data_IF_837521893572
#
_entry.id   IF_837521893572
#
_cell.length_a   1.000
_cell.length_b   1.000
_cell.length_c   1.000
_cell.angle_alpha   90.00
_cell.angle_beta   90.00
_cell.angle_gamma   90.00
#
_symmetry.space_group_name_H-M   'P 1'
#
loop_
_entity.id
_entity.type
_entity.pdbx_description
1 polymer ?
#
# COMPACT_ATOMS: atom_id res chain seq x y z
N UNK A 1 20.77 10.28 -8.04
CA UNK A 1 19.92 11.17 -9.09
C UNK A 1 19.57 10.27 -10.23
N UNK A 2 18.20 9.32 -10.07
CA UNK A 2 18.15 8.55 -11.15
C UNK A 2 16.76 8.87 -11.68
N UNK A 3 16.92 10.08 -12.83
CA UNK A 3 15.35 9.98 -14.01
C UNK A 3 15.43 9.47 -14.49
N UNK A 4 14.16 8.63 -14.38
CA UNK A 4 13.39 7.52 -15.05
C UNK A 4 12.37 8.62 -15.95
N UNK A 5 13.38 8.20 -17.42
CA UNK A 5 12.52 8.37 -18.32
C UNK A 5 11.17 8.11 -18.85
N UNK A 6 10.02 8.24 -18.77
CA UNK A 6 8.60 7.38 -19.10
C UNK A 6 8.72 7.71 -20.78
N UNK A 7 8.74 6.31 -21.51
CA UNK A 7 9.07 6.73 -23.50
C UNK A 7 7.39 5.99 -23.44
N UNK A 8 7.07 7.13 -23.73
CA UNK A 8 5.31 6.72 -23.88
C UNK A 8 5.04 6.58 -26.06
N UNK A 9 4.68 5.42 -25.70
CA UNK A 9 4.37 4.59 -27.00
C UNK A 9 3.18 5.07 -27.44
N UNK A 10 2.90 5.97 -28.45
CA UNK A 10 1.91 6.09 -28.92
C UNK A 10 1.56 4.97 -30.19
N UNK A 11 0.23 4.41 -30.00
CA UNK A 11 0.08 3.61 -30.94
C UNK A 11 -1.17 3.89 -31.54
N UNK A 12 -0.93 4.47 -32.86
CA UNK A 12 -2.33 4.57 -33.64
C UNK A 12 -3.04 3.69 -34.58
N UNK A 13 -4.04 3.48 -34.03
CA UNK A 13 -5.02 2.10 -34.69
C UNK A 13 -6.29 2.88 -35.54
N UNK A 14 -5.56 2.49 -36.98
CA UNK A 14 -6.76 3.02 -37.98
C UNK A 14 -7.76 2.06 -37.81
N UNK A 15 -8.98 2.29 -37.70
CA UNK A 15 -10.25 1.22 -37.69
C UNK A 15 -10.71 1.68 -39.00
N UNK A 16 -11.28 0.72 -39.53
CA UNK A 16 -11.98 0.13 -41.04
C UNK A 16 -12.81 -0.11 -40.18
N UNK A 17 -14.35 0.29 -40.55
CA UNK A 17 -15.38 0.43 -40.21
C UNK A 17 -16.13 -0.76 -40.59
N UNK A 18 -17.21 -1.84 -40.22
CA UNK A 18 -17.56 -2.24 -40.96
C UNK A 18 -19.10 -2.23 -39.79
N UNK A 19 -20.24 -1.56 -40.47
CA UNK A 19 -21.31 -1.48 -39.96
C UNK A 19 -22.21 -2.83 -39.88
N UNK A 20 -22.36 -3.42 -38.43
CA UNK A 20 -23.19 -4.45 -38.44
C UNK A 20 -24.29 -3.63 -37.12
N UNK A 21 -25.14 -3.20 -37.78
CA UNK A 21 -26.12 -3.15 -36.83
C UNK A 21 -27.19 -4.42 -36.17
N UNK A 22 -27.02 -4.83 -35.38
CA UNK A 22 -27.21 -6.13 -34.18
C UNK A 22 -28.04 -5.79 -33.10
N UNK A 23 -29.22 -5.39 -32.78
CA UNK A 23 -29.70 -4.57 -32.05
C UNK A 23 -30.36 -5.81 -30.97
N UNK A 24 -29.25 -6.78 -30.34
CA UNK A 24 -29.52 -7.33 -28.94
C UNK A 24 -29.84 -6.24 -27.53
N UNK A 25 -30.83 -6.52 -27.20
CA UNK A 25 -30.96 -5.90 -26.02
C UNK A 25 -29.73 -6.52 -24.97
N UNK A 26 -29.11 -5.43 -24.56
CA UNK A 26 -28.03 -5.50 -23.97
C UNK A 26 -28.57 -5.72 -22.54
N UNK A 27 -29.13 -6.24 -22.10
CA UNK A 27 -28.82 -6.79 -20.23
C UNK A 27 -28.48 -6.13 -19.69
N UNK A 28 -28.66 -5.10 -18.87
CA UNK A 28 -27.72 -3.96 -18.36
C UNK A 28 -27.36 -4.20 -16.83
N UNK A 29 -27.62 -5.50 -16.81
CA UNK A 29 -26.79 -5.99 -15.32
C UNK A 29 -25.30 -5.73 -14.74
N UNK A 30 -24.54 -6.36 -15.47
CA UNK A 30 -23.66 -6.63 -15.27
C UNK A 30 -22.98 -5.80 -14.07
N UNK A 31 -23.44 -4.69 -14.33
CA UNK A 31 -22.80 -3.34 -13.84
C UNK A 31 -22.40 -3.43 -12.39
N UNK A 32 -23.17 -4.74 -11.35
CA UNK A 32 -23.15 -4.32 -10.71
C UNK A 32 -22.05 -4.59 -9.28
N UNK A 33 -21.12 -5.24 -10.07
CA UNK A 33 -19.91 -5.79 -9.31
C UNK A 33 -18.90 -4.66 -8.83
N UNK A 34 -18.68 -3.52 -9.29
CA UNK A 34 -17.82 -2.78 -8.94
C UNK A 34 -17.25 -2.26 -8.14
N UNK A 35 -18.09 -1.97 -6.62
CA UNK A 35 -17.74 -1.84 -5.77
C UNK A 35 -16.61 -1.82 -5.15
N UNK A 36 -16.60 -2.85 -4.82
CA UNK A 36 -15.14 -3.28 -4.00
C UNK A 36 -13.81 -2.23 -4.37
N UNK A 37 -13.66 -1.84 -5.50
CA UNK A 37 -12.66 -1.66 -6.34
C UNK A 37 -12.06 -0.10 -5.16
N UNK A 38 -13.18 0.39 -4.65
CA UNK A 38 -12.76 1.52 -4.75
C UNK A 38 -12.33 2.04 -3.33
N UNK A 39 -13.16 1.28 -2.64
CA UNK A 39 -12.42 1.09 -1.40
C UNK A 39 -11.04 1.20 -0.96
N UNK A 40 -10.48 0.15 -1.55
CA UNK A 40 -8.75 -0.03 -1.24
C UNK A 40 -8.13 1.42 -1.32
N UNK A 41 -8.20 2.09 -2.35
CA UNK A 41 -7.72 3.01 -2.98
C UNK A 41 -7.82 4.21 -1.87
N UNK A 42 -8.82 4.47 -1.32
CA UNK A 42 -9.17 5.54 -0.12
C UNK A 42 -8.33 5.41 1.21
N UNK A 43 -8.49 3.90 1.24
CA UNK A 43 -7.89 3.52 3.20
C UNK A 43 -6.02 3.53 2.97
N UNK A 44 -5.56 3.33 1.30
CA UNK A 44 -4.37 3.99 1.33
C UNK A 44 -3.74 5.33 1.27
N UNK A 45 -4.72 5.98 1.10
CA UNK A 45 -4.32 7.40 1.01
C UNK A 45 -4.49 8.51 1.82
N UNK A 46 -4.34 7.81 3.40
CA UNK A 46 -3.77 8.82 4.51
C UNK A 46 -3.41 8.10 6.04
N UNK A 47 -3.04 6.50 5.25
CA UNK A 47 -2.72 5.85 6.83
C UNK A 47 -3.27 6.57 8.26
N UNK A 48 -4.62 6.62 8.22
CA UNK A 48 -5.07 7.53 9.29
C UNK A 48 -4.79 6.88 11.07
N UNK A 49 -4.55 7.54 11.56
CA UNK A 49 -4.37 6.83 13.24
C UNK A 49 -4.57 7.28 13.89
N UNK A 50 -5.41 7.26 15.12
CA UNK A 50 -6.10 8.44 16.01
C UNK A 50 -5.06 7.66 17.34
N UNK A 51 -4.52 6.09 17.69
CA UNK A 51 -4.38 5.51 18.38
C UNK A 51 -2.70 6.10 18.98
N UNK A 52 -2.19 5.73 20.12
CA UNK A 52 -0.93 6.04 20.66
C UNK A 52 -0.33 4.80 19.61
N UNK A 53 1.42 4.98 19.94
CA UNK A 53 2.32 4.26 19.39
C UNK A 53 2.84 3.12 20.21
N UNK A 54 2.14 1.90 20.40
CA UNK A 54 2.68 1.05 20.90
C UNK A 54 3.80 0.23 20.54
N UNK A 55 4.27 -0.45 22.00
CA UNK A 55 5.67 -1.33 21.30
C UNK A 55 4.76 -2.50 20.53
N UNK A 56 5.26 -2.88 18.84
CA UNK A 56 4.53 -3.98 19.12
C UNK A 56 5.62 -5.11 18.22
N UNK A 57 5.27 -6.18 18.37
CA UNK A 57 6.68 -7.41 18.44
C UNK A 57 5.51 -8.46 17.25
N UNK A 58 6.18 -9.24 16.70
CA UNK A 58 5.83 -10.32 16.15
C UNK A 58 4.18 -11.30 17.18
N UNK A 59 3.33 -11.48 16.43
CA UNK A 59 2.38 -11.78 17.14
C UNK A 59 1.15 -10.83 17.52
N UNK A 60 1.73 -9.57 17.48
CA UNK A 60 0.71 -8.40 17.81
C UNK A 60 -0.40 -8.21 16.95
N UNK A 61 -1.53 -8.04 17.48
CA UNK A 61 -2.15 -7.83 16.34
C UNK A 61 -3.08 -6.31 16.45
N UNK A 62 -4.10 -5.72 16.01
CA UNK A 62 -5.19 -4.79 16.53
C UNK A 62 -4.47 -3.49 14.96
N UNK A 63 -5.43 -2.22 15.54
CA UNK A 63 -5.08 -1.54 14.64
C UNK A 63 -3.94 -0.46 14.56
N UNK A 64 -3.03 -0.45 15.65
CA UNK A 64 -1.52 -0.09 15.49
C UNK A 64 -0.62 -0.75 14.53
N UNK A 65 -0.85 -1.84 13.88
CA UNK A 65 -0.59 -2.86 13.19
C UNK A 65 -1.03 -2.44 12.10
N UNK A 66 -2.06 -2.66 12.08
CA UNK A 66 -2.24 -2.14 10.71
C UNK A 66 -2.14 -0.80 10.06
N UNK A 67 -2.23 -0.06 11.01
CA UNK A 67 -1.24 1.37 10.50
C UNK A 67 0.46 1.42 10.42
N UNK A 68 0.80 0.53 11.03
CA UNK A 68 2.46 0.34 10.42
C UNK A 68 2.21 -0.38 9.63
N UNK A 69 1.54 -0.95 8.95
CA UNK A 69 1.50 -2.31 7.52
C UNK A 69 0.94 -0.82 6.56
N UNK A 70 0.51 -0.16 6.83
CA UNK A 70 -0.45 1.42 5.99
C UNK A 70 1.31 2.14 5.55
N UNK A 71 1.91 2.55 6.54
CA UNK A 71 3.35 3.37 6.84
C UNK A 71 4.01 2.82 5.89
N UNK A 72 4.44 1.27 5.46
CA UNK A 72 5.18 0.54 5.24
C UNK A 72 4.95 0.57 3.84
N UNK A 73 3.27 0.36 3.63
CA UNK A 73 3.31 0.41 2.02
C UNK A 73 3.15 1.47 1.90
N UNK A 74 2.86 2.60 2.31
CA UNK A 74 2.58 3.66 1.71
C UNK A 74 3.98 4.52 1.38
N UNK A 75 4.78 4.47 2.27
CA UNK A 75 5.88 5.42 2.42
C UNK A 75 7.40 5.05 2.10
N UNK A 76 7.23 3.69 1.95
CA UNK A 76 8.52 2.40 1.88
C UNK A 76 8.66 1.41 0.56
N UNK A 77 7.38 1.48 -0.02
CA UNK A 77 7.19 0.78 -0.74
C UNK A 77 7.15 -0.55 -0.93
N UNK A 78 6.85 -1.25 0.42
CA UNK A 78 6.51 -2.23 0.54
C UNK A 78 4.84 -2.83 0.50
N UNK A 79 4.64 -4.31 0.40
CA UNK A 79 3.36 -4.64 -0.15
C UNK A 79 2.82 -5.72 0.38
N UNK A 80 2.41 -5.22 1.68
CA UNK A 80 2.09 -6.06 3.15
C UNK A 80 -0.01 -5.83 2.68
N UNK A 81 -0.37 -6.91 3.26
CA UNK A 81 -1.77 -7.16 3.67
C UNK A 81 -2.10 -6.27 4.74
N UNK A 82 -2.42 -5.20 4.94
CA UNK A 82 -2.88 -4.32 6.07
C UNK A 82 -4.04 -4.94 7.26
N UNK A 83 -4.16 -6.22 7.79
CA UNK A 83 -4.87 -6.87 8.29
C UNK A 83 -5.04 -6.91 9.56
N UNK A 84 -3.94 -5.81 10.51
CA UNK A 84 -3.67 -5.65 11.40
C UNK A 84 -2.84 -6.87 12.31
N UNK A 85 -2.15 -7.93 11.80
CA UNK A 85 -1.56 -9.02 11.76
C UNK A 85 -0.15 -9.07 11.54
N UNK A 86 0.56 -8.77 12.98
CA UNK A 86 2.06 -8.78 12.83
C UNK A 86 2.98 -10.26 12.33
N UNK A 87 2.65 -10.59 11.19
CA UNK A 87 3.20 -11.73 10.92
C UNK A 87 4.44 -11.80 10.24
N UNK A 88 4.97 -13.18 9.77
CA UNK A 88 5.64 -12.95 9.28
C UNK A 88 6.49 -12.06 8.05
N UNK A 89 5.30 -11.65 6.78
CA UNK A 89 5.82 -11.07 6.05
C UNK A 89 6.00 -9.67 6.76
N UNK A 90 5.28 -9.26 7.80
CA UNK A 90 5.07 -8.14 8.67
C UNK A 90 7.17 -7.86 9.52
N UNK A 91 7.17 -8.52 9.49
CA UNK A 91 7.94 -9.06 10.54
C UNK A 91 9.17 -8.70 9.83
N UNK A 92 9.67 -9.22 8.27
CA UNK A 92 10.13 -9.31 6.87
C UNK A 92 10.95 -7.79 7.00
N UNK A 93 9.56 -7.47 6.66
CA UNK A 93 9.25 -5.86 5.53
C UNK A 93 10.04 -4.84 7.21
N UNK A 94 9.34 -4.93 8.38
CA UNK A 94 9.82 -4.30 9.37
C UNK A 94 11.45 -4.59 9.40
N UNK A 95 12.17 -6.11 9.01
CA UNK A 95 14.12 -5.64 9.77
C UNK A 95 14.46 -4.94 8.61
N UNK A 96 13.99 -5.33 7.26
CA UNK A 96 14.37 -4.36 6.13
C UNK A 96 14.11 -3.39 6.33
N UNK A 97 13.49 -2.38 6.66
CA UNK A 97 13.22 -1.11 6.98
C UNK A 97 14.49 -0.63 7.92
N UNK A 98 14.51 -1.55 8.81
CA UNK A 98 15.22 -0.78 10.13
C UNK A 98 16.25 -0.59 9.72
N UNK A 99 16.97 -2.24 8.75
CA UNK A 99 18.03 -1.96 8.44
C UNK A 99 18.65 -0.51 7.00
N UNK A 100 17.84 -0.62 6.66
CA UNK A 100 17.57 0.58 5.30
C UNK A 100 18.02 2.22 6.31
N UNK A 101 16.77 2.05 6.95
CA UNK A 101 16.41 3.14 8.09
C UNK A 101 17.53 3.41 9.06
N UNK A 102 18.38 2.84 9.50
CA UNK A 102 19.17 2.36 10.70
C UNK A 102 18.94 2.77 12.14
N UNK A 103 17.03 2.37 11.78
CA UNK A 103 16.57 1.75 13.39
C UNK A 103 17.11 0.48 13.72
N UNK A 104 18.43 -0.28 13.66
CA UNK A 104 18.53 -1.19 14.00
C UNK A 104 18.58 -1.95 15.68
N UNK A 105 18.68 -0.46 16.53
CA UNK A 105 18.53 -0.67 17.90
C UNK A 105 17.10 -1.43 18.41
N UNK A 106 16.36 -1.31 17.42
CA UNK A 106 14.86 -2.17 17.49
C UNK A 106 14.75 -3.00 16.55
N UNK A 107 15.45 -3.93 16.71
CA UNK A 107 15.41 -4.83 15.96
C UNK A 107 14.37 -5.91 15.71
N UNK A 108 13.52 -6.36 14.89
CA UNK A 108 12.62 -7.16 14.89
C UNK A 108 11.19 -6.51 15.61
N UNK A 109 11.24 -5.84 16.27
CA UNK A 109 10.21 -5.03 17.20
C UNK A 109 9.74 -3.24 16.91
N UNK A 110 8.83 -2.89 16.77
CA UNK A 110 8.80 -1.47 16.70
C UNK A 110 8.77 -0.62 17.77
N UNK A 111 9.47 -0.07 18.31
CA UNK A 111 9.89 0.84 19.88
C UNK A 111 9.43 2.31 18.95
N UNK A 112 9.58 3.29 19.96
CA UNK A 112 9.46 4.93 19.52
C UNK A 112 10.60 4.89 18.67
N UNK A 113 12.11 4.18 18.53
CA UNK A 113 12.63 4.88 16.83
C UNK A 113 11.96 4.71 16.01
N UNK A 114 11.83 2.96 15.64
CA UNK A 114 11.31 2.60 14.81
C UNK A 114 9.91 3.50 14.42
N UNK A 115 9.08 3.82 15.39
CA UNK A 115 7.56 4.77 14.65
C UNK A 115 7.91 6.20 14.45
N UNK A 116 9.18 6.83 14.76
CA UNK A 116 9.44 7.54 14.44
C UNK A 116 9.96 7.95 12.74
N UNK A 117 10.95 6.64 12.42
CA UNK A 117 11.57 6.77 11.20
C UNK A 117 10.38 6.41 10.15
N UNK A 118 9.59 5.76 10.56
CA UNK A 118 8.20 4.95 9.62
C UNK A 118 7.52 6.15 9.54
N UNK A 119 7.57 7.21 10.32
CA UNK A 119 6.51 8.54 9.29
C UNK A 119 7.60 9.71 8.87
N UNK A 120 6.94 9.83 7.59
CA UNK A 120 7.56 10.28 6.61
C UNK A 120 8.54 11.69 7.58
N UNK A 121 7.68 12.71 8.19
CA UNK A 121 7.81 14.06 8.76
C UNK A 121 8.97 13.91 9.78
N UNK A 122 8.77 12.68 9.97
CA UNK A 122 10.25 13.01 11.50
C UNK A 122 10.80 11.10 11.23
N UNK A 123 11.07 10.99 10.19
CA UNK A 123 12.01 10.13 9.55
C UNK A 123 13.44 10.65 9.06
N UNK A 124 14.43 10.10 9.90
CA UNK A 124 15.85 10.17 9.50
C UNK A 124 16.48 9.54 8.09
N UNK A 125 15.49 8.95 7.47
CA UNK A 125 15.80 8.28 6.30
C UNK A 125 14.93 8.93 5.29
#
# INVERSE_FOLDING_TARGET
>A
MQHRSRVALAVSAVALGISFALTAPVSAQELSATAPATTGASVLASCSYSGGHPTLRYGATGSAVAHEQCLLNEYWGYNLVADGHFGMNTHLALTDFQVGCGASSEWGYIGAVTWRELHPDTSSC
#
